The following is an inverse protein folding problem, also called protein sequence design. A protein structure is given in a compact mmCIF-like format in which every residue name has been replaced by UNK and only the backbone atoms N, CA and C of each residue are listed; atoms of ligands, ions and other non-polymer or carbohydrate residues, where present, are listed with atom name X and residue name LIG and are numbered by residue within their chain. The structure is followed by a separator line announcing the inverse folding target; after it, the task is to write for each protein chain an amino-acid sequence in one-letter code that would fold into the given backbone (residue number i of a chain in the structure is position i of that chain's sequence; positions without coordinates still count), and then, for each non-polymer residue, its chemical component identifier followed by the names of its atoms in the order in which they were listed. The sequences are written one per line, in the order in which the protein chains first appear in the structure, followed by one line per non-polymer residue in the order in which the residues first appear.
data_IF_149918589105
#
_entry.id   IF_149918589105
#
_cell.length_a   1.000
_cell.length_b   1.000
_cell.length_c   1.000
_cell.angle_alpha   90.00
_cell.angle_beta   90.00
_cell.angle_gamma   90.00
#
_symmetry.space_group_name_H-M   'P 1'
#
loop_
_entity.id
_entity.type
_entity.pdbx_description
1 polymer ?
#
# COMPACT_ATOMS: atom_id res chain seq x y z
N UNK A 1 -20.03 -25.95 14.45
CA UNK A 1 -19.02 -24.56 14.33
C UNK A 1 -19.51 -23.75 13.15
N UNK A 2 -20.15 -22.14 13.32
CA UNK A 2 -20.61 -21.36 12.23
C UNK A 2 -19.53 -21.08 11.48
N UNK A 3 -19.47 -21.81 10.28
CA UNK A 3 -18.46 -21.35 9.01
C UNK A 3 -19.00 -19.89 8.62
N UNK A 4 -19.36 -18.97 9.23
CA UNK A 4 -19.35 -17.67 8.56
C UNK A 4 -17.86 -17.11 8.51
N UNK A 5 -17.51 -17.20 7.37
CA UNK A 5 -16.30 -16.44 7.35
C UNK A 5 -16.31 -14.86 7.42
N UNK A 6 -15.67 -14.81 8.74
CA UNK A 6 -15.71 -13.44 9.20
C UNK A 6 -14.37 -12.62 7.63
N UNK A 7 -15.42 -11.75 7.21
CA UNK A 7 -14.38 -10.73 6.03
C UNK A 7 -13.36 -9.78 6.95
N UNK A 8 -12.05 -10.02 6.98
CA UNK A 8 -11.33 -8.74 6.94
C UNK A 8 -11.21 -7.46 6.51
N UNK A 9 -10.66 -6.32 7.15
CA UNK A 9 -11.09 -4.67 6.23
C UNK A 9 -9.82 -5.14 6.14
N UNK A 10 -8.70 -4.86 5.28
CA UNK A 10 -7.69 -4.48 4.58
C UNK A 10 -7.18 -3.03 4.45
N UNK A 11 -6.13 -2.65 4.92
CA UNK A 11 -6.16 -1.19 5.32
C UNK A 11 -4.34 -0.96 4.95
N UNK A 12 -4.00 0.24 4.21
CA UNK A 12 -2.83 0.40 4.06
C UNK A 12 -2.96 2.27 4.98
N UNK A 13 -2.01 2.67 4.77
CA UNK A 13 -1.89 4.33 5.81
C UNK A 13 -3.22 4.97 5.79
N UNK A 14 -4.50 4.30 5.53
CA UNK A 14 -5.69 4.95 5.85
C UNK A 14 -5.97 6.43 5.16
N UNK A 15 -5.14 6.92 4.32
CA UNK A 15 -5.32 8.21 3.58
C UNK A 15 -6.20 8.43 2.94
N UNK A 16 -6.75 7.29 2.80
CA UNK A 16 -8.72 7.45 1.60
C UNK A 16 -9.45 7.15 2.26
N UNK A 17 -9.24 6.79 3.75
CA UNK A 17 -10.66 5.88 4.64
C UNK A 17 -11.13 7.09 5.33
N UNK A 18 -12.37 7.06 5.32
CA UNK A 18 -12.87 8.07 7.18
C UNK A 18 -13.74 6.49 7.95
N UNK A 19 -13.33 6.89 9.09
CA UNK A 19 -14.10 5.94 9.92
C UNK A 19 -15.05 6.47 10.84
N UNK A 20 -16.17 5.92 11.22
CA UNK A 20 -17.36 6.43 12.03
C UNK A 20 -16.32 6.02 13.42
N UNK A 21 -17.40 7.17 14.60
CA UNK A 21 -16.91 7.54 15.78
C UNK A 21 -17.09 6.72 16.52
N UNK A 22 -18.41 5.84 16.48
CA UNK A 22 -18.41 4.19 16.62
C UNK A 22 -17.44 3.11 16.44
N UNK A 23 -16.62 3.15 15.88
CA UNK A 23 -15.41 2.42 15.34
C UNK A 23 -15.71 1.43 14.84
N UNK A 24 -14.65 -0.18 14.44
CA UNK A 24 -14.96 -0.55 13.17
C UNK A 24 -15.16 -1.99 13.96
N UNK A 25 -16.11 -3.09 13.97
CA UNK A 25 -16.58 -3.85 14.33
C UNK A 25 -15.89 -5.25 13.62
N UNK A 26 -14.22 -5.19 12.99
CA UNK A 26 -14.20 -6.70 12.08
C UNK A 26 -12.84 -6.39 12.47
N UNK A 27 -12.06 -7.76 11.95
CA UNK A 27 -10.84 -8.32 12.10
C UNK A 27 -10.20 -7.18 10.93
N UNK A 28 -8.75 -6.30 11.34
CA UNK A 28 -8.21 -5.40 10.54
C UNK A 28 -7.28 -5.83 10.02
N UNK A 29 -6.61 -5.78 8.73
CA UNK A 29 -5.25 -6.79 8.44
C UNK A 29 -4.49 -5.31 7.92
N UNK A 30 -3.53 -4.73 8.59
CA UNK A 30 -2.98 -3.82 8.24
C UNK A 30 -1.69 -3.70 6.99
N UNK A 31 -1.50 -3.78 6.07
CA UNK A 31 -0.16 -3.95 5.23
C UNK A 31 0.21 -2.44 5.38
N UNK A 32 1.92 -2.69 5.66
CA UNK A 32 3.19 -1.53 5.78
C UNK A 32 4.27 -2.48 5.73
N UNK A 33 5.44 -1.81 6.04
CA UNK A 33 6.53 -1.63 6.09
C UNK A 33 7.29 -3.24 6.06
N UNK A 34 6.27 -4.17 6.76
CA UNK A 34 7.03 -5.24 6.51
C UNK A 34 6.88 -6.08 5.33
N UNK A 35 6.09 -5.64 4.72
CA UNK A 35 5.84 -5.71 3.54
C UNK A 35 5.63 -5.08 2.37
N UNK A 36 6.96 -4.21 1.96
CA UNK A 36 7.36 -3.23 1.29
C UNK A 36 8.71 -3.44 0.69
N UNK A 37 8.65 -4.41 0.63
CA UNK A 37 10.20 -5.07 -0.53
C UNK A 37 10.22 -4.18 -2.14
N UNK A 38 11.29 -3.98 -2.58
CA UNK A 38 11.13 -2.94 -4.10
C UNK A 38 12.13 -4.08 -4.55
N UNK A 39 11.78 -5.03 -6.21
CA UNK A 39 12.75 -5.02 -6.99
C UNK A 39 12.89 -4.35 -8.06
N UNK A 40 13.96 -3.93 -8.39
CA UNK A 40 14.04 -3.45 -10.03
C UNK A 40 14.98 -4.04 -10.82
N UNK A 41 14.57 -4.66 -12.19
CA UNK A 41 14.86 -5.70 -12.95
C UNK A 41 14.78 -4.89 -14.50
N UNK A 42 15.69 -4.06 -14.88
CA UNK A 42 16.23 -2.91 -15.92
C UNK A 42 14.53 -2.50 -16.27
N UNK A 43 13.50 -2.60 -17.29
CA UNK A 43 12.31 -1.79 -17.02
C UNK A 43 11.10 -2.33 -16.31
N UNK A 44 11.19 -3.06 -15.59
CA UNK A 44 10.42 -4.25 -14.83
C UNK A 44 10.57 -3.62 -13.49
N UNK A 45 9.39 -3.88 -12.38
CA UNK A 45 9.68 -3.23 -11.01
C UNK A 45 8.50 -4.27 -10.25
N UNK A 46 8.91 -5.06 -9.46
CA UNK A 46 8.01 -5.57 -9.02
C UNK A 46 8.18 -4.43 -7.14
N UNK A 47 6.87 -4.61 -7.01
CA UNK A 47 7.04 -3.85 -5.29
C UNK A 47 6.07 -4.36 -4.55
N UNK A 48 6.16 -5.08 -3.37
CA UNK A 48 5.14 -5.12 -2.40
C UNK A 48 3.82 -4.25 -1.74
N UNK A 49 2.65 -4.46 -1.61
CA UNK A 49 1.85 -3.57 -1.31
C UNK A 49 1.95 -2.43 0.01
N UNK A 50 2.97 -2.94 0.96
CA UNK A 50 3.05 -2.60 1.94
C UNK A 50 4.19 -1.05 1.97
N UNK A 51 4.77 -0.85 0.44
CA UNK A 51 5.52 -0.06 -0.26
C UNK A 51 4.49 1.47 -0.04
N UNK A 52 5.53 2.61 0.62
CA UNK A 52 5.05 3.80 0.45
C UNK A 52 5.20 4.38 -0.76
N UNK A 53 3.80 5.11 -1.28
CA UNK A 53 4.18 5.83 -3.03
C UNK A 53 4.87 6.34 -3.20
N UNK A 54 5.06 7.72 -2.57
CA UNK A 54 6.08 9.39 -2.80
C UNK A 54 7.38 8.33 -2.89
N UNK A 55 7.85 7.58 -2.20
CA UNK A 55 8.74 6.72 -1.68
C UNK A 55 9.42 5.79 -2.87
N UNK A 56 8.60 5.00 -3.37
CA UNK A 56 8.31 4.25 -4.18
C UNK A 56 9.09 5.68 -6.03
N UNK A 57 8.14 6.55 -6.36
CA UNK A 57 8.15 7.44 -7.01
C UNK A 57 9.53 8.12 -7.28
N UNK A 58 10.21 8.63 -6.00
CA UNK A 58 11.31 8.89 -6.33
C UNK A 58 12.22 7.79 -6.57
N UNK A 59 12.24 6.18 -6.15
CA UNK A 59 13.42 5.18 -6.42
C UNK A 59 13.77 4.76 -7.55
N UNK A 60 12.12 5.34 -8.32
CA UNK A 60 12.20 4.83 -10.16
C UNK A 60 12.64 5.91 -10.66
N UNK A 61 12.17 7.25 -10.32
CA UNK A 61 13.16 8.46 -10.89
C UNK A 61 14.74 8.35 -10.62
N UNK A 62 15.40 7.42 -9.53
CA UNK A 62 16.49 7.44 -9.55
C UNK A 62 17.34 6.21 -10.20
N UNK A 63 16.62 5.51 -10.53
CA UNK A 63 16.50 4.45 -11.52
C UNK A 63 16.33 4.76 -12.75
N UNK A 64 16.34 6.24 -13.32
CA UNK A 64 16.16 7.08 -14.66
C UNK A 64 14.74 6.30 -15.45
N UNK A 65 13.91 5.39 -14.28
CA UNK A 65 12.55 4.76 -15.11
C UNK A 65 11.37 6.19 -15.08
N UNK A 66 10.73 6.07 -16.08
CA UNK A 66 9.60 7.22 -16.05
C UNK A 66 8.21 6.45 -15.36
N UNK A 67 7.34 6.54 -15.67
CA UNK A 67 5.52 6.22 -15.20
C UNK A 67 5.04 6.51 -14.14
N UNK A 68 5.49 6.98 -12.99
CA UNK A 68 5.39 6.55 -11.40
C UNK A 68 5.52 7.83 -11.41
N UNK A 69 5.92 9.14 -11.80
CA UNK A 69 6.05 10.43 -11.44
C UNK A 69 4.68 11.09 -10.89
N UNK A 70 3.66 10.80 -11.11
CA UNK A 70 2.37 11.31 -10.81
C UNK A 70 1.84 10.90 -9.44
N UNK A 71 2.27 10.09 -8.93
CA UNK A 71 2.35 9.54 -7.71
C UNK A 71 3.49 10.03 -6.63
N UNK A 72 4.10 10.77 -6.75
CA UNK A 72 5.19 11.57 -5.91
C UNK A 72 5.08 12.41 -4.72
N UNK A 73 3.52 12.80 -4.75
CA UNK A 73 3.12 13.72 -3.37
C UNK A 73 1.81 12.67 -3.34
N UNK A 74 1.19 11.32 -3.51
CA UNK A 74 0.12 10.95 -3.22
C UNK A 74 0.28 10.13 -2.03
N UNK A 75 -0.35 10.75 -0.87
CA UNK A 75 0.21 9.54 0.74
C UNK A 75 -0.57 8.23 0.48
N UNK A 76 0.11 7.07 1.02
CA UNK A 76 -0.33 5.73 0.81
C UNK A 76 0.26 4.74 0.69
N UNK A 77 0.01 3.59 0.73
CA UNK A 77 0.73 2.34 0.74
C UNK A 77 0.34 2.14 -1.27
N UNK A 78 0.89 1.61 -1.60
CA UNK A 78 0.91 0.90 -2.77
C UNK A 78 -0.32 0.09 -3.35
N UNK A 79 -0.49 -0.84 -2.18
CA UNK A 79 -2.17 -1.72 -2.39
C UNK A 79 -2.70 -0.62 -1.47
#
# INVERSE_FOLDING_TARGET
MDDRAIRPVHIGLTTNLLFDDEGLRAPVIQIGSRMSKVGIEDQQVLAQAGVWVPGLARMLMRAGLTGLEHTCGIPGTLG
#
